data_IF_371931868163
#
_entry.id   IF_371931868163
#
_cell.length_a   1.000
_cell.length_b   1.000
_cell.length_c   1.000
_cell.angle_alpha   90.00
_cell.angle_beta   90.00
_cell.angle_gamma   90.00
#
_symmetry.space_group_name_H-M   'P 1'
#
loop_
_entity.id
_entity.type
_entity.pdbx_description
1 polymer ?
#
# COMPACT_ATOMS: atom_id res chain seq x y z
N UNK A 1 39.74 -19.06 69.33
CA UNK A 1 39.03 -18.11 69.87
C UNK A 1 38.15 -17.67 68.60
N UNK A 2 37.12 -17.53 69.08
CA UNK A 2 35.48 -16.45 69.41
C UNK A 2 34.97 -15.64 68.52
N UNK A 3 33.76 -15.84 67.32
CA UNK A 3 32.51 -15.19 68.07
C UNK A 3 32.39 -13.79 67.85
N UNK A 4 31.51 -12.85 67.18
CA UNK A 4 30.19 -13.23 67.04
C UNK A 4 29.42 -11.80 66.17
N UNK A 5 28.72 -12.27 65.28
CA UNK A 5 27.82 -11.74 64.99
C UNK A 5 27.74 -9.79 64.50
N UNK A 6 26.61 -9.27 64.07
CA UNK A 6 25.34 -9.55 63.47
C UNK A 6 24.75 -8.46 62.12
N UNK A 7 23.74 -9.10 61.96
CA UNK A 7 22.46 -8.30 61.02
C UNK A 7 22.39 -8.16 59.66
N UNK A 8 21.32 -9.17 59.03
CA UNK A 8 20.56 -8.66 58.13
C UNK A 8 19.32 -8.54 58.41
N UNK A 9 18.57 -7.67 57.49
CA UNK A 9 17.23 -7.85 57.28
C UNK A 9 16.53 -7.93 55.61
N UNK A 10 16.54 -9.77 55.40
CA UNK A 10 14.99 -10.09 54.80
C UNK A 10 14.03 -8.95 53.97
N UNK A 11 14.05 -9.57 52.31
CA UNK A 11 13.44 -8.88 51.51
C UNK A 11 12.04 -9.93 51.84
N UNK A 12 11.12 -9.47 51.89
CA UNK A 12 9.79 -10.79 52.03
C UNK A 12 9.29 -10.88 50.42
N UNK A 13 8.77 -12.32 50.67
CA UNK A 13 8.00 -12.57 49.59
C UNK A 13 6.69 -12.22 49.16
N UNK A 14 6.14 -12.13 48.28
CA UNK A 14 4.83 -12.76 47.74
C UNK A 14 4.38 -11.93 46.39
N UNK A 15 4.29 -12.89 45.29
CA UNK A 15 2.71 -13.44 44.94
C UNK A 15 1.70 -12.55 44.74
N UNK A 16 0.78 -12.98 42.98
CA UNK A 16 -0.09 -13.21 42.93
C UNK A 16 -0.16 -12.96 41.30
N UNK A 17 -0.57 -13.91 40.66
CA UNK A 17 -0.39 -14.32 39.40
C UNK A 17 -1.86 -13.40 38.73
N UNK A 18 -1.63 -13.23 37.69
CA UNK A 18 -3.16 -13.48 36.79
C UNK A 18 -2.57 -13.43 35.54
N UNK A 19 -2.92 -14.44 34.56
CA UNK A 19 -3.41 -14.61 33.54
C UNK A 19 -4.18 -13.84 32.94
N UNK A 20 -4.29 -13.06 31.92
CA UNK A 20 -5.20 -12.30 31.15
C UNK A 20 -5.07 -11.80 30.15
N UNK A 21 -5.38 -12.10 28.89
CA UNK A 21 -5.39 -11.82 27.55
C UNK A 21 -4.55 -10.88 26.82
N UNK A 22 -4.03 -11.95 25.42
CA UNK A 22 -3.74 -10.86 24.19
C UNK A 22 -4.60 -9.69 24.13
N UNK A 23 -3.47 -8.76 24.09
CA UNK A 23 -4.40 -7.59 22.92
C UNK A 23 -4.64 -7.75 21.72
N UNK A 24 -6.10 -8.31 21.56
CA UNK A 24 -6.42 -7.90 20.26
C UNK A 24 -6.81 -5.94 20.23
N UNK A 25 -6.13 -5.58 19.52
CA UNK A 25 -6.76 -4.60 18.35
C UNK A 25 -6.91 -4.48 17.36
N UNK A 26 -8.20 -4.94 17.38
CA UNK A 26 -9.37 -4.84 16.43
C UNK A 26 -9.39 -2.94 16.01
N UNK A 27 -9.92 -2.84 15.16
CA UNK A 27 -10.33 -1.90 14.03
C UNK A 27 -11.68 -1.29 14.72
N UNK A 28 -12.27 -0.03 15.38
CA UNK A 28 -12.34 0.75 14.39
C UNK A 28 -11.98 2.59 14.91
N UNK A 29 -12.50 3.36 14.33
CA UNK A 29 -13.29 3.59 13.22
C UNK A 29 -12.96 4.73 11.98
N UNK A 30 -13.38 4.75 10.67
CA UNK A 30 -14.26 6.16 10.17
C UNK A 30 -12.96 6.98 10.36
N UNK A 31 -12.25 7.56 9.45
CA UNK A 31 -11.83 9.29 9.25
C UNK A 31 -10.65 9.44 10.16
N UNK A 32 -9.33 9.66 9.28
CA UNK A 32 -7.76 10.17 9.64
C UNK A 32 -8.37 11.45 10.85
N UNK A 33 -7.68 11.64 12.14
CA UNK A 33 -8.18 12.89 12.70
C UNK A 33 -7.91 13.96 12.11
N UNK A 34 -9.25 15.10 12.42
CA UNK A 34 -8.83 16.65 11.92
C UNK A 34 -7.84 17.19 11.95
N UNK A 35 -6.81 17.12 10.92
CA UNK A 35 -5.65 18.59 11.53
C UNK A 35 -5.95 19.81 10.88
N UNK A 36 -5.94 20.38 12.29
CA UNK A 36 -6.02 21.60 12.52
C UNK A 36 -4.87 22.75 10.89
N UNK A 37 -5.52 23.00 9.90
CA UNK A 37 -5.25 23.66 8.80
C UNK A 37 -4.67 25.06 9.11
N UNK A 38 -3.48 25.85 8.66
CA UNK A 38 -3.67 26.94 8.37
C UNK A 38 -3.83 27.46 6.55
N UNK A 39 -5.13 26.87 6.70
CA UNK A 39 -5.52 27.09 5.24
C UNK A 39 -5.69 28.94 5.12
N UNK A 40 -5.01 29.66 3.77
CA UNK A 40 -5.18 30.98 3.58
C UNK A 40 -6.09 30.85 2.72
N UNK A 41 -7.56 31.86 3.08
CA UNK A 41 -8.74 32.49 2.39
C UNK A 41 -7.87 33.67 2.10
N UNK A 42 -7.90 34.08 0.52
CA UNK A 42 -7.95 35.35 0.90
C UNK A 42 -9.63 36.31 0.37
N UNK A 43 -9.29 37.19 0.64
CA UNK A 43 -10.25 38.46 -0.20
C UNK A 43 -11.52 37.95 -0.98
N UNK A 44 -10.49 37.54 -2.46
CA UNK A 44 -11.47 37.45 -3.40
C UNK A 44 -12.10 35.95 -3.05
N UNK A 45 -12.05 34.94 -1.66
CA UNK A 45 -12.59 33.64 -1.27
C UNK A 45 -12.12 32.22 -2.08
N UNK A 46 -10.62 32.33 -2.45
CA UNK A 46 -9.73 31.65 -2.99
C UNK A 46 -9.28 31.15 -1.60
N UNK A 47 -9.18 29.80 -1.40
CA UNK A 47 -8.58 28.64 -0.03
C UNK A 47 -7.38 28.02 -0.99
N UNK A 48 -6.12 28.85 -0.30
CA UNK A 48 -5.17 28.12 -0.05
C UNK A 48 -4.81 26.72 0.73
N UNK A 49 -4.53 25.71 0.22
CA UNK A 49 -4.37 24.04 1.02
C UNK A 49 -3.09 24.11 1.23
N UNK A 50 -1.70 23.49 2.18
CA UNK A 50 -0.56 23.13 2.35
C UNK A 50 -0.91 21.76 1.49
N UNK A 51 -0.07 21.46 0.68
CA UNK A 51 -0.15 19.94 0.15
C UNK A 51 0.42 19.17 1.39
N UNK A 52 1.16 19.21 2.42
CA UNK A 52 1.10 18.43 3.40
C UNK A 52 0.04 17.56 3.90
N UNK A 53 -0.60 18.72 3.72
CA UNK A 53 -2.34 18.35 4.79
C UNK A 53 -3.21 17.73 4.15
N UNK A 54 -3.09 18.03 2.98
CA UNK A 54 -3.47 17.25 1.17
C UNK A 54 -2.89 15.37 1.85
N UNK A 55 -1.81 15.49 1.65
CA UNK A 55 -1.02 13.99 2.13
C UNK A 55 -1.34 13.62 2.90
N UNK A 56 -1.60 14.21 4.19
CA UNK A 56 -1.71 13.15 5.08
C UNK A 56 -3.34 13.20 5.31
N UNK A 57 -4.34 13.55 4.95
CA UNK A 57 -5.74 13.08 5.33
C UNK A 57 -5.83 12.24 4.36
N UNK A 58 -5.12 11.88 2.57
CA UNK A 58 -4.83 10.72 2.15
C UNK A 58 -4.12 9.74 2.72
N UNK A 59 -3.41 9.80 3.56
CA UNK A 59 -1.96 9.23 4.37
C UNK A 59 -0.91 8.85 3.51
N UNK A 60 -1.07 9.86 2.17
CA UNK A 60 0.19 9.71 1.71
C UNK A 60 1.44 10.24 2.24
N UNK A 61 2.38 10.06 2.20
CA UNK A 61 3.94 10.60 2.33
C UNK A 61 4.50 11.93 1.00
N UNK A 62 4.39 12.62 1.96
CA UNK A 62 5.05 14.01 1.10
C UNK A 62 6.82 14.48 1.17
N UNK A 63 7.52 14.52 -0.60
CA UNK A 63 8.73 14.21 -0.25
C UNK A 63 8.98 15.54 -1.12
N UNK A 64 9.50 16.39 -0.19
CA UNK A 64 9.42 18.05 -1.11
C UNK A 64 11.16 18.20 -1.40
N UNK A 65 11.60 19.25 -2.59
CA UNK A 65 12.62 19.40 -2.54
C UNK A 65 12.50 21.16 -3.23
N UNK A 66 13.61 21.77 -3.84
CA UNK A 66 13.30 23.45 -4.44
C UNK A 66 12.30 23.39 -5.19
N UNK A 67 12.34 22.28 -6.35
CA UNK A 67 11.59 22.39 -8.17
C UNK A 67 10.65 21.48 -7.74
N UNK A 68 10.07 20.68 -7.07
CA UNK A 68 9.08 19.69 -7.21
C UNK A 68 8.26 19.18 -5.46
N UNK A 69 7.85 18.52 -5.35
CA UNK A 69 6.95 17.88 -4.38
C UNK A 69 6.37 17.00 -5.10
N UNK A 70 6.29 15.66 -4.36
CA UNK A 70 6.34 14.05 -4.65
C UNK A 70 5.16 13.55 -3.57
N UNK A 71 4.11 12.88 -3.58
CA UNK A 71 3.47 12.81 -3.35
C UNK A 71 3.17 11.01 -3.18
N UNK A 72 3.11 10.21 -2.48
CA UNK A 72 2.90 8.45 -2.34
C UNK A 72 2.94 8.03 -1.37
N UNK A 73 2.26 6.50 -1.03
CA UNK A 73 2.43 5.52 -0.67
C UNK A 73 3.89 4.70 -0.27
N UNK A 74 4.44 4.66 -1.58
CA UNK A 74 5.67 4.09 -1.34
C UNK A 74 6.92 4.67 -2.82
N UNK A 75 5.97 4.99 -3.89
CA UNK A 75 6.54 5.32 -4.92
C UNK A 75 5.50 6.93 -5.55
N UNK A 76 6.25 7.55 -6.12
CA UNK A 76 5.62 9.27 -6.15
C UNK A 76 4.13 8.66 -7.79
N UNK A 77 2.79 9.53 -6.51
CA UNK A 77 2.06 9.04 -6.88
C UNK A 77 1.64 10.09 -7.62
N UNK A 78 1.81 11.70 -7.34
CA UNK A 78 1.51 13.02 -7.77
C UNK A 78 3.31 13.51 -7.54
N UNK A 79 3.15 14.31 -8.82
CA UNK A 79 4.60 15.57 -9.03
C UNK A 79 3.93 16.96 -9.30
N UNK A 80 4.23 17.59 -7.98
CA UNK A 80 4.00 19.30 -8.61
C UNK A 80 5.38 19.97 -8.63
N UNK A 81 4.74 20.76 -9.55
CA UNK A 81 6.58 21.84 -9.29
C UNK A 81 5.67 22.85 -8.69
N UNK A 82 6.46 23.83 -8.19
CA UNK A 82 5.85 25.16 -8.09
C UNK A 82 6.43 26.30 -9.14
N UNK A 83 5.22 26.98 -8.96
CA UNK A 83 4.94 28.04 -10.44
C UNK A 83 4.98 27.36 -11.60
N UNK A 84 4.18 25.99 -11.74
CA UNK A 84 3.97 25.81 -12.80
C UNK A 84 2.52 25.09 -12.84
N UNK A 85 2.08 25.42 -14.00
CA UNK A 85 0.52 24.70 -14.52
C UNK A 85 0.40 23.45 -15.00
N UNK A 86 1.68 22.37 -14.34
CA UNK A 86 1.50 21.19 -15.23
C UNK A 86 1.84 20.27 -13.59
N UNK A 87 1.73 19.15 -13.99
CA UNK A 87 1.82 17.97 -12.93
C UNK A 87 1.45 16.86 -13.31
N UNK A 88 2.29 15.91 -12.85
CA UNK A 88 1.87 14.52 -12.96
C UNK A 88 0.76 13.98 -11.73
N UNK A 89 -0.36 13.19 -12.47
CA UNK A 89 -1.07 12.47 -11.70
C UNK A 89 -1.48 11.11 -12.26
N UNK A 90 -1.04 10.07 -11.38
CA UNK A 90 -1.13 8.77 -11.62
C UNK A 90 -0.02 8.37 -12.76
N UNK A 91 1.36 9.38 -13.22
CA UNK A 91 2.14 8.76 -14.04
C UNK A 91 1.61 9.48 -15.73
N UNK A 92 0.42 10.24 -15.32
CA UNK A 92 -0.19 11.12 -16.55
C UNK A 92 0.25 12.92 -16.21
N UNK A 93 0.94 13.72 -17.43
CA UNK A 93 0.66 14.75 -17.27
C UNK A 93 -0.41 15.71 -17.05
N UNK A 94 -0.87 16.46 -16.44
CA UNK A 94 -2.73 16.95 -15.92
C UNK A 94 -2.01 18.88 -16.05
N UNK A 95 -2.86 19.15 -16.75
CA UNK A 95 -2.87 20.59 -16.36
C UNK A 95 -3.82 21.40 -14.62
N UNK A 96 -3.24 21.95 -14.60
CA UNK A 96 -3.73 22.26 -12.71
C UNK A 96 -4.47 24.03 -13.30
N UNK A 97 -5.45 24.14 -12.76
CA UNK A 97 -6.36 25.85 -12.78
C UNK A 97 -5.28 26.43 -12.57
N UNK A 98 -4.66 26.30 -11.56
CA UNK A 98 -3.36 27.40 -11.08
C UNK A 98 -2.32 26.65 -10.43
N UNK A 99 -1.23 26.91 -10.71
CA UNK A 99 -0.02 27.07 -9.97
C UNK A 99 0.28 26.79 -8.59
N UNK A 100 0.60 25.73 -8.53
CA UNK A 100 0.83 25.95 -6.81
C UNK A 100 1.89 26.58 -6.46
N UNK A 101 2.50 27.74 -5.10
CA UNK A 101 2.84 28.77 -4.57
C UNK A 101 3.73 28.22 -3.26
N UNK A 102 4.91 28.54 -2.65
CA UNK A 102 5.86 28.30 -2.08
C UNK A 102 6.00 29.21 -0.96
N UNK A 103 5.88 29.33 -0.40
CA UNK A 103 5.52 30.36 0.86
C UNK A 103 6.38 29.39 2.29
N UNK A 104 7.05 30.44 2.71
CA UNK A 104 7.81 30.14 4.34
C UNK A 104 8.41 28.38 4.58
N UNK A 105 8.57 28.45 3.08
CA UNK A 105 9.01 26.47 2.95
C UNK A 105 8.54 25.66 2.46
N UNK A 106 6.93 26.02 2.49
CA UNK A 106 5.93 25.06 2.15
C UNK A 106 5.25 25.02 1.15
N UNK A 107 4.93 24.43 0.77
CA UNK A 107 3.78 24.02 -0.96
C UNK A 107 2.40 23.97 -0.55
N UNK A 108 1.53 25.14 -1.40
CA UNK A 108 0.53 25.40 -1.36
C UNK A 108 -0.11 25.30 -2.58
N UNK A 109 -1.55 24.73 -2.82
CA UNK A 109 -2.09 24.87 -3.60
C UNK A 109 -3.83 24.83 -3.37
N UNK A 110 -4.37 25.81 -4.54
CA UNK A 110 -6.14 25.85 -4.34
C UNK A 110 -6.78 24.99 -4.17
N UNK A 111 -8.09 24.51 -3.62
CA UNK A 111 -8.62 23.40 -3.43
C UNK A 111 -8.92 23.04 -4.81
N UNK A 112 -9.61 23.75 -6.18
CA UNK A 112 -9.53 23.50 -7.69
C UNK A 112 -8.34 23.37 -8.03
N UNK A 113 -7.09 23.14 -7.90
CA UNK A 113 -5.95 22.21 -8.49
C UNK A 113 -5.55 21.61 -7.52
N UNK A 114 -5.66 21.09 -6.20
CA UNK A 114 -5.69 19.85 -5.45
C UNK A 114 -7.04 18.91 -6.21
N UNK A 115 -8.31 19.36 -6.15
CA UNK A 115 -9.08 18.83 -7.03
C UNK A 115 -8.60 18.00 -8.59
N UNK A 116 -8.20 19.20 -9.37
CA UNK A 116 -7.66 18.51 -10.20
C UNK A 116 -6.29 17.39 -10.33
N UNK A 117 -5.53 17.68 -9.32
CA UNK A 117 -4.32 16.68 -9.64
C UNK A 117 -5.07 15.26 -8.85
N UNK A 118 -5.99 15.27 -7.93
CA UNK A 118 -6.67 13.75 -7.63
C UNK A 118 -7.60 13.55 -8.00
N UNK A 119 -8.03 14.17 -9.64
CA UNK A 119 -8.93 13.86 -10.55
C UNK A 119 -10.40 13.31 -9.70
N UNK A 120 -10.35 14.34 -8.42
CA UNK A 120 -11.75 14.03 -7.95
C UNK A 120 -11.94 15.36 -6.89
N UNK A 121 -13.49 15.32 -6.70
CA UNK A 121 -13.58 16.62 -5.95
C UNK A 121 -13.11 16.63 -4.60
N UNK A 122 -12.17 17.76 -4.15
CA UNK A 122 -11.71 18.16 -3.22
C UNK A 122 -12.59 19.31 -2.35
N UNK A 123 -13.16 19.06 -1.10
CA UNK A 123 -13.80 20.21 -0.32
C UNK A 123 -13.42 20.53 1.50
N UNK A 124 -12.97 21.89 1.60
CA UNK A 124 -12.48 21.89 2.60
C UNK A 124 -14.01 22.61 3.74
N UNK A 125 -13.95 22.38 5.23
CA UNK A 125 -14.55 22.92 5.61
C UNK A 125 -13.95 23.88 6.29
N UNK A 126 -14.41 25.48 6.21
CA UNK A 126 -13.89 26.44 6.33
C UNK A 126 -14.05 26.41 7.90
N UNK A 127 -14.65 26.04 8.53
CA UNK A 127 -14.87 26.35 10.20
C UNK A 127 -14.29 25.59 10.95
N UNK A 128 -14.01 23.77 10.26
CA UNK A 128 -13.15 23.05 11.10
C UNK A 128 -12.00 22.69 10.67
N UNK A 129 -11.31 23.33 9.48
CA UNK A 129 -10.19 22.51 8.46
C UNK A 129 -10.58 21.38 7.75
N UNK A 130 -11.23 20.76 8.04
CA UNK A 130 -11.30 19.26 7.78
C UNK A 130 -11.39 19.32 5.81
N UNK A 131 -10.68 18.26 5.48
CA UNK A 131 -10.65 18.00 4.37
C UNK A 131 -11.45 16.52 4.05
N UNK A 132 -12.38 16.88 2.90
CA UNK A 132 -12.56 15.94 2.23
C UNK A 132 -12.44 15.87 1.04
N UNK A 133 -12.65 14.88 0.81
CA UNK A 133 -12.49 14.25 -0.80
C UNK A 133 -13.69 13.15 -1.09
N UNK A 134 -14.18 13.30 -2.49
CA UNK A 134 -15.20 12.11 -2.72
C UNK A 134 -14.46 11.05 -3.48
N UNK A 135 -14.91 9.95 -3.67
CA UNK A 135 -13.93 8.62 -3.93
C UNK A 135 -12.68 8.87 -5.23
N UNK A 136 -11.70 8.50 -4.71
CA UNK A 136 -10.80 8.74 -5.81
C UNK A 136 -11.18 7.20 -6.84
N UNK A 137 -11.71 7.94 -7.87
CA UNK A 137 -12.52 6.98 -8.97
C UNK A 137 -12.09 7.80 -10.17
N UNK A 138 -10.76 7.14 -11.39
CA UNK A 138 -10.68 7.86 -12.21
C UNK A 138 -11.91 7.74 -13.28
N UNK A 139 -12.15 8.96 -13.57
CA UNK A 139 -13.40 9.59 -14.08
C UNK A 139 -14.06 8.67 -15.12
N UNK A 140 -15.24 7.58 -15.11
CA UNK A 140 -15.83 6.95 -15.80
C UNK A 140 -16.09 5.61 -15.60
N UNK A 141 -16.35 5.22 -14.64
CA UNK A 141 -16.97 3.78 -14.09
C UNK A 141 -18.61 3.72 -13.86
N UNK A 142 -19.34 3.90 -14.64
CA UNK A 142 -20.66 3.31 -14.84
C UNK A 142 -20.51 1.87 -14.77
N UNK A 143 -20.66 0.56 -14.03
CA UNK A 143 -20.55 -0.50 -14.07
C UNK A 143 -21.60 -1.04 -13.12
N UNK A 144 -22.54 -1.61 -14.30
CA UNK A 144 -23.89 -2.05 -13.08
C UNK A 144 -23.40 -3.38 -12.74
N UNK A 145 -24.02 -4.19 -11.66
CA UNK A 145 -23.96 -5.10 -11.16
C UNK A 145 -23.97 -6.61 -11.99
N UNK A 146 -22.82 -7.39 -12.21
CA UNK A 146 -22.86 -8.46 -12.92
C UNK A 146 -23.03 -9.85 -11.87
N UNK A 147 -24.70 -9.69 -11.26
CA UNK A 147 -24.79 -11.00 -11.17
C UNK A 147 -25.05 -11.99 -12.04
N UNK A 148 -23.72 -13.12 -11.65
CA UNK A 148 -23.74 -14.43 -12.63
C UNK A 148 -23.62 -15.44 -11.77
N UNK A 149 -24.69 -16.32 -12.10
CA UNK A 149 -24.68 -18.05 -11.40
C UNK A 149 -23.97 -18.62 -12.14
N UNK A 150 -22.88 -19.06 -12.19
CA UNK A 150 -22.56 -20.40 -13.00
C UNK A 150 -21.67 -21.10 -11.78
N UNK A 151 -22.33 -22.52 -11.64
CA UNK A 151 -21.86 -23.78 -11.74
C UNK A 151 -19.91 -24.00 -12.08
N UNK A 152 -19.62 -24.37 -10.82
CA UNK A 152 -18.11 -25.00 -10.86
C UNK A 152 -18.46 -26.20 -10.10
N UNK A 153 -18.41 -27.65 -10.44
CA UNK A 153 -18.11 -28.28 -9.85
C UNK A 153 -16.80 -28.90 -9.17
N UNK A 154 -16.61 -29.52 -8.13
CA UNK A 154 -15.81 -29.73 -7.07
C UNK A 154 -14.73 -29.88 -7.81
N UNK A 155 -13.52 -28.83 -8.15
CA UNK A 155 -12.06 -29.33 -8.41
C UNK A 155 -11.38 -29.59 -7.56
N UNK A 156 -10.82 -30.44 -7.37
CA UNK A 156 -9.93 -30.32 -5.99
C UNK A 156 -8.52 -29.07 -6.06
N UNK A 157 -7.92 -28.85 -4.54
CA UNK A 157 -7.11 -27.90 -4.56
C UNK A 157 -5.80 -27.91 -5.37
N UNK A 158 -5.40 -28.84 -5.93
CA UNK A 158 -4.46 -29.50 -6.78
C UNK A 158 -4.91 -28.70 -7.77
N UNK A 159 -5.86 -29.27 -8.87
CA UNK A 159 -6.51 -28.46 -9.82
C UNK A 159 -6.04 -27.08 -10.57
N UNK A 160 -7.08 -26.60 -8.72
CA UNK A 160 -7.18 -25.18 -9.12
C UNK A 160 -5.69 -24.65 -8.48
N UNK A 161 -4.58 -24.77 -7.84
CA UNK A 161 -3.42 -24.44 -8.24
C UNK A 161 -2.71 -24.22 -9.15
N UNK A 162 -2.85 -25.54 -10.15
CA UNK A 162 -2.23 -25.65 -11.50
C UNK A 162 -2.75 -24.89 -12.47
N UNK A 163 -4.12 -24.68 -12.46
CA UNK A 163 -4.86 -23.86 -13.18
C UNK A 163 -4.46 -22.04 -13.18
N UNK A 164 -3.83 -21.62 -11.60
CA UNK A 164 -4.11 -20.43 -11.15
C UNK A 164 -2.21 -20.12 -11.90
N UNK A 165 -1.42 -20.97 -11.31
CA UNK A 165 0.11 -21.23 -12.05
C UNK A 165 -0.20 -20.99 -13.34
N UNK A 166 -1.09 -21.48 -14.47
CA UNK A 166 -1.20 -21.40 -15.94
C UNK A 166 -1.51 -20.06 -16.33
N UNK A 167 -2.47 -19.47 -15.30
CA UNK A 167 -3.53 -18.22 -15.60
C UNK A 167 -2.38 -16.74 -15.44
N UNK A 168 -1.65 -17.35 -14.23
CA UNK A 168 -0.41 -16.25 -14.02
C UNK A 168 0.50 -16.54 -14.97
N UNK A 169 1.19 -17.02 -15.71
CA UNK A 169 2.18 -17.12 -16.85
C UNK A 169 1.40 -16.32 -17.74
N UNK A 170 0.22 -16.70 -18.67
CA UNK A 170 -0.50 -16.14 -19.61
C UNK A 170 0.20 -13.96 -19.69
N UNK A 171 0.64 -14.22 -18.04
CA UNK A 171 1.10 -12.45 -18.44
C UNK A 171 2.83 -12.69 -18.66
N UNK A 172 3.33 -13.62 -18.35
CA UNK A 172 4.78 -12.95 -18.68
C UNK A 172 5.18 -12.06 -19.77
N UNK A 173 6.16 -11.20 -19.69
CA UNK A 173 6.58 -10.30 -20.11
C UNK A 173 5.98 -8.87 -20.19
N UNK A 174 4.45 -9.03 -19.26
CA UNK A 174 3.44 -7.85 -19.26
C UNK A 174 4.64 -6.98 -18.82
N UNK A 175 4.72 -5.75 -18.61
CA UNK A 175 5.16 -4.42 -18.13
C UNK A 175 5.04 -4.27 -16.78
N UNK A 176 6.05 -3.49 -16.31
CA UNK A 176 6.17 -3.38 -15.05
C UNK A 176 5.91 -2.25 -15.08
N UNK A 177 4.87 -1.69 -14.38
CA UNK A 177 4.19 -0.21 -13.94
C UNK A 177 4.01 -0.09 -12.39
N UNK A 178 4.74 0.79 -11.61
CA UNK A 178 4.51 1.42 -10.17
C UNK A 178 3.38 1.58 -9.92
N UNK A 179 2.07 1.12 -9.05
CA UNK A 179 0.82 1.96 -9.10
C UNK A 179 -0.32 1.47 -10.34
N UNK A 180 0.15 0.50 -11.06
CA UNK A 180 -0.75 -0.03 -12.21
C UNK A 180 -2.27 0.40 -12.02
N UNK A 181 -3.03 0.96 -12.52
CA UNK A 181 -4.40 0.84 -12.85
C UNK A 181 -4.58 -0.92 -13.07
N UNK A 182 -6.02 -1.08 -12.79
CA UNK A 182 -6.32 -2.33 -13.56
C UNK A 182 -5.61 -2.57 -14.59
N UNK A 183 -5.42 -4.23 -14.67
CA UNK A 183 -4.98 -4.45 -15.75
C UNK A 183 -5.06 -4.17 -17.52
N UNK A 184 -6.85 -4.34 -16.91
CA UNK A 184 -7.46 -4.04 -17.85
C UNK A 184 -7.74 -2.62 -18.92
N UNK A 185 -7.04 -1.62 -18.14
CA UNK A 185 -6.41 -0.53 -18.26
C UNK A 185 -5.38 0.12 -18.61
N UNK A 186 -4.36 -0.54 -17.50
CA UNK A 186 -3.36 -0.07 -18.01
C UNK A 186 -2.04 -1.10 -19.07
N UNK A 187 -2.88 -2.38 -19.24
CA UNK A 187 -2.03 -3.62 -19.86
C UNK A 187 0.12 -4.03 -19.41
N UNK A 188 -0.50 -2.91 -18.34
CA UNK A 188 1.09 -3.02 -17.24
C UNK A 188 0.47 -3.26 -15.55
N UNK A 189 1.29 -4.00 -14.75
CA UNK A 189 1.46 -4.49 -13.60
C UNK A 189 2.37 -3.64 -12.79
N UNK A 190 1.57 -3.62 -11.37
CA UNK A 190 3.07 -3.31 -10.14
C UNK A 190 2.44 -5.12 -9.35
N UNK A 191 3.55 -5.14 -8.98
CA UNK A 191 3.66 -6.40 -7.92
C UNK A 191 2.40 -6.84 -7.18
N UNK A 192 2.03 -5.74 -6.36
CA UNK A 192 0.37 -6.29 -5.69
C UNK A 192 -0.49 -6.44 -7.07
N UNK A 193 -0.58 -5.57 -7.85
CA UNK A 193 -1.79 -5.39 -9.01
C UNK A 193 -1.73 -6.69 -9.80
N UNK A 194 -0.30 -7.20 -9.71
CA UNK A 194 -0.20 -8.56 -10.73
C UNK A 194 -1.18 -9.46 -9.76
N UNK A 195 -0.63 -9.95 -7.96
CA UNK A 195 -1.05 -10.88 -7.10
C UNK A 195 -2.58 -10.47 -7.22
N UNK A 196 -2.87 -9.60 -7.28
CA UNK A 196 -4.61 -8.95 -7.02
C UNK A 196 -5.05 -9.36 -8.33
N UNK A 197 -4.72 -9.22 -9.37
CA UNK A 197 -5.74 -9.72 -10.73
C UNK A 197 -5.98 -11.58 -10.34
N UNK A 198 -4.49 -11.68 -10.37
CA UNK A 198 -4.35 -13.38 -10.57
C UNK A 198 -4.85 -14.29 -9.57
N UNK A 199 -5.29 -13.73 -7.86
CA UNK A 199 -6.43 -14.53 -7.23
C UNK A 199 -7.82 -13.87 -7.51
N UNK A 200 -7.80 -12.71 -8.31
CA UNK A 200 -9.47 -12.14 -8.05
C UNK A 200 -9.89 -13.32 -9.39
N UNK A 201 -9.18 -13.75 -10.26
CA UNK A 201 -10.03 -14.79 -11.64
C UNK A 201 -10.33 -16.35 -10.65
N UNK A 202 -9.52 -16.21 -9.13
CA UNK A 202 -9.64 -17.82 -8.05
C UNK A 202 -10.51 -17.22 -7.22
N UNK A 203 -11.60 -16.10 -7.41
CA UNK A 203 -12.62 -15.91 -6.31
C UNK A 203 -12.26 -15.21 -4.66
N UNK A 204 -10.71 -14.59 -5.07
CA UNK A 204 -10.05 -14.05 -3.84
C UNK A 204 -9.72 -12.36 -4.07
N UNK A 205 -10.36 -12.18 -3.37
CA UNK A 205 -10.03 -10.21 -3.44
C UNK A 205 -8.90 -9.94 -2.41
N UNK A 206 -7.83 -9.40 -3.16
CA UNK A 206 -6.40 -8.96 -2.37
C UNK A 206 -6.78 -7.89 -2.36
N UNK A 207 -6.15 -6.71 -1.24
CA UNK A 207 -6.04 -5.53 -0.56
C UNK A 207 -4.86 -5.09 -2.00
N UNK A 208 -4.91 -3.69 -1.92
CA UNK A 208 -4.29 -2.90 -3.01
C UNK A 208 -2.78 -3.45 -3.34
N UNK A 209 -2.08 -3.21 -1.75
CA UNK A 209 -1.00 -3.01 -1.33
C UNK A 209 0.08 -4.37 -0.61
N UNK A 210 0.90 -4.33 -1.14
CA UNK A 210 1.85 -5.80 -0.75
C UNK A 210 2.04 -6.06 0.65
N UNK A 211 1.95 -4.94 1.38
CA UNK A 211 2.15 -4.89 3.08
C UNK A 211 0.41 -5.17 3.66
N UNK A 212 -0.72 -5.35 2.61
CA UNK A 212 -1.70 -5.39 3.36
C UNK A 212 -1.82 -6.94 2.63
N UNK A 213 -1.83 -7.10 1.68
CA UNK A 213 -1.64 -8.55 1.41
C UNK A 213 -0.80 -9.58 1.93
N UNK A 214 0.11 -8.89 2.63
CA UNK A 214 0.96 -9.54 3.62
C UNK A 214 0.26 -10.06 5.54
N UNK A 215 -0.88 -9.85 5.07
CA UNK A 215 -1.79 -9.62 6.42
C UNK A 215 -2.85 -10.75 6.74
N UNK A 216 -3.15 -10.87 5.06
CA UNK A 216 -4.33 -11.52 4.46
C UNK A 216 -3.58 -13.41 4.84
N UNK A 217 -4.71 -14.22 5.17
CA UNK A 217 -4.65 -15.68 4.88
C UNK A 217 -4.01 -15.95 6.35
N UNK A 218 -3.30 -17.16 5.89
CA UNK A 218 -2.33 -17.60 7.43
C UNK A 218 -1.29 -17.72 7.12
N UNK A 219 -0.28 -17.63 7.93
CA UNK A 219 1.36 -17.59 8.24
C UNK A 219 2.14 -18.56 7.32
N UNK A 220 2.82 -19.12 6.42
CA UNK A 220 3.39 -20.65 5.85
C UNK A 220 4.76 -20.41 5.92
N UNK A 221 5.75 -21.18 6.76
CA UNK A 221 6.58 -21.60 6.59
C UNK A 221 7.31 -22.09 5.36
N UNK A 222 8.73 -21.96 5.39
CA UNK A 222 9.78 -22.45 3.92
C UNK A 222 9.21 -23.56 3.67
N UNK A 223 9.25 -24.73 4.35
CA UNK A 223 8.93 -26.37 4.20
C UNK A 223 7.57 -26.67 4.12
N UNK A 224 6.50 -25.40 4.07
CA UNK A 224 5.36 -25.93 4.42
C UNK A 224 4.29 -25.06 2.69
N UNK A 225 5.78 -24.50 1.93
CA UNK A 225 5.23 -23.68 0.76
C UNK A 225 4.60 -24.96 -0.05
N UNK A 226 3.24 -24.43 -0.54
CA UNK A 226 2.09 -24.57 -1.58
C UNK A 226 2.21 -23.90 -2.88
N UNK A 227 2.26 -24.34 -4.01
CA UNK A 227 1.62 -23.76 -5.27
C UNK A 227 0.73 -22.69 -5.01
N UNK A 228 0.65 -21.57 -5.45
CA UNK A 228 -0.25 -20.41 -5.05
C UNK A 228 -0.06 -19.91 -3.85
N UNK A 229 0.46 -19.94 -2.68
CA UNK A 229 0.93 -19.06 -1.78
C UNK A 229 1.65 -17.71 -1.93
N UNK A 230 1.83 -16.68 -1.31
CA UNK A 230 1.98 -15.13 -1.49
C UNK A 230 3.70 -15.20 -0.87
N UNK A 231 4.30 -15.10 -1.56
CA UNK A 231 6.09 -14.69 -1.42
C UNK A 231 6.05 -13.03 -0.97
N UNK A 232 6.40 -12.88 0.06
CA UNK A 232 6.78 -11.50 0.46
C UNK A 232 7.88 -10.96 0.61
N UNK A 233 8.39 -9.80 0.66
CA UNK A 233 9.63 -9.59 0.60
C UNK A 233 9.91 -8.25 0.80
N UNK A 234 11.36 -7.63 1.40
CA UNK A 234 11.60 -6.25 1.90
C UNK A 234 12.20 -5.65 0.89
N UNK A 235 12.47 -4.62 0.79
CA UNK A 235 13.11 -3.74 -0.63
C UNK A 235 14.31 -2.87 0.41
N UNK A 236 15.39 -3.10 0.35
CA UNK A 236 16.12 -2.23 1.25
C UNK A 236 15.91 -0.92 0.94
N UNK A 237 15.92 -0.22 1.69
CA UNK A 237 15.96 1.33 1.67
C UNK A 237 14.47 1.66 1.31
N UNK A 238 13.79 1.25 0.99
CA UNK A 238 12.23 1.86 0.57
C UNK A 238 11.35 2.28 1.75
N UNK A 239 11.60 1.84 2.76
CA UNK A 239 10.72 2.12 3.94
C UNK A 239 11.65 2.43 5.56
N UNK A 240 11.15 3.19 6.40
CA UNK A 240 12.02 2.64 7.75
C UNK A 240 12.61 2.06 8.44
N UNK A 241 12.03 0.72 7.79
CA UNK A 241 12.42 -0.51 8.21
C UNK A 241 12.16 -1.48 7.60
N UNK A 242 13.26 -2.28 6.58
CA UNK A 242 13.74 -3.46 6.12
C UNK A 242 12.46 -4.80 6.87
N UNK A 243 11.85 -4.78 7.88
CA UNK A 243 10.85 -5.42 7.77
C UNK A 243 9.43 -5.39 7.45
N UNK A 244 8.94 -4.30 6.27
CA UNK A 244 7.82 -3.86 5.83
C UNK A 244 8.33 -4.46 4.29
N UNK A 245 7.03 -5.28 4.27
CA UNK A 245 6.80 -5.80 2.82
C UNK A 245 6.64 -4.70 1.56
N UNK A 246 7.52 -4.93 0.57
CA UNK A 246 7.63 -3.50 -0.51
C UNK A 246 7.19 -4.80 -1.91
N UNK A 247 7.38 -5.94 -1.78
CA UNK A 247 7.35 -6.56 -2.95
C UNK A 247 6.58 -7.72 -2.85
N UNK A 248 5.94 -8.76 -3.40
CA UNK A 248 4.61 -9.41 -3.57
C UNK A 248 4.98 -10.63 -4.95
N UNK A 249 5.11 -11.71 -5.01
CA UNK A 249 4.73 -12.99 -6.12
C UNK A 249 4.08 -14.01 -5.36
N UNK A 250 4.00 -14.96 -6.37
CA UNK A 250 2.92 -16.01 -6.16
C UNK A 250 4.28 -17.24 -6.41
N UNK A 251 4.51 -18.38 -5.44
CA UNK A 251 4.82 -19.59 -5.41
C UNK A 251 4.20 -20.36 -6.56
N UNK A 252 5.08 -20.82 -7.27
CA UNK A 252 4.86 -21.67 -8.70
C UNK A 252 5.44 -23.02 -8.37
N UNK A 253 5.76 -23.60 -6.92
CA UNK A 253 6.09 -24.66 -7.30
C UNK A 253 8.13 -24.96 -7.32
N UNK A 254 8.52 -26.13 -7.38
CA UNK A 254 10.42 -26.01 -7.91
C UNK A 254 11.22 -25.09 -7.18
N UNK A 255 10.53 -24.56 -5.77
CA UNK A 255 11.47 -23.19 -5.58
C UNK A 255 11.46 -21.98 -6.42
N UNK A 256 10.75 -21.74 -7.06
CA UNK A 256 10.05 -20.56 -8.42
C UNK A 256 8.96 -19.96 -7.77
N UNK A 257 8.89 -19.04 -8.13
CA UNK A 257 7.80 -18.05 -8.36
C UNK A 257 7.62 -16.86 -9.13
N UNK A 258 6.97 -16.35 -9.14
CA UNK A 258 6.25 -15.46 -10.95
C UNK A 258 5.65 -14.10 -10.05
N UNK A 259 6.15 -13.37 -10.42
CA UNK A 259 6.31 -11.62 -9.83
C UNK A 259 6.78 -10.84 -11.14
N UNK A 260 5.99 -9.30 -10.82
CA UNK A 260 6.34 -8.39 -11.51
C UNK A 260 7.07 -7.40 -11.11
N UNK A 261 8.38 -6.98 -11.82
CA UNK A 261 9.85 -5.83 -11.53
C UNK A 261 10.38 -5.46 -12.72
N UNK A 262 10.56 -4.22 -12.57
CA UNK A 262 11.12 -3.26 -14.23
C UNK A 262 10.95 -4.00 -15.42
N UNK A 263 12.24 -4.36 -16.24
CA UNK A 263 12.15 -5.38 -17.24
C UNK A 263 12.65 -6.67 -16.78
N UNK A 264 12.41 -7.45 -17.44
CA UNK A 264 11.18 -7.77 -18.84
C UNK A 264 9.91 -7.38 -18.41
N UNK A 265 9.18 -7.11 -16.86
CA UNK A 265 7.71 -6.69 -16.36
C UNK A 265 7.53 -8.16 -15.21
N UNK A 266 6.55 -9.14 -15.51
CA UNK A 266 6.11 -10.03 -15.07
C UNK A 266 7.29 -11.35 -15.75
N UNK A 267 7.56 -11.84 -14.38
CA UNK A 267 8.68 -12.96 -14.69
C UNK A 267 8.81 -13.92 -13.70
N UNK A 268 9.88 -14.68 -14.01
CA UNK A 268 9.94 -15.95 -12.98
C UNK A 268 11.33 -15.61 -12.48
N UNK A 269 11.12 -15.94 -11.20
CA UNK A 269 12.59 -15.81 -10.51
C UNK A 269 12.88 -17.26 -9.46
N UNK A 270 14.22 -17.44 -9.26
CA UNK A 270 14.37 -18.50 -8.32
C UNK A 270 14.41 -18.16 -6.80
N UNK A 271 13.46 -18.51 -5.86
CA UNK A 271 13.48 -18.37 -4.66
C UNK A 271 14.87 -18.32 -3.91
N UNK A 272 15.68 -19.48 -4.06
CA UNK A 272 16.10 -20.32 -3.47
C UNK A 272 17.93 -20.32 -3.39
N UNK A 273 17.94 -19.07 -4.51
CA UNK A 273 19.23 -18.10 -5.00
C UNK A 273 18.91 -16.79 -5.53
N UNK A 274 20.49 -15.96 -5.33
CA UNK A 274 20.26 -14.47 -6.05
C UNK A 274 19.51 -13.93 -5.55
N UNK A 275 19.47 -12.61 -5.18
CA UNK A 275 18.90 -11.27 -4.71
C UNK A 275 17.65 -11.74 -3.65
N UNK A 276 16.68 -12.27 -4.87
CA UNK A 276 15.04 -12.62 -4.12
C UNK A 276 15.65 -13.81 -2.74
N UNK A 277 16.34 -13.98 -2.25
CA UNK A 277 16.93 -15.35 -1.56
C UNK A 277 17.29 -14.42 -0.39
N UNK A 278 17.74 -13.31 -0.44
CA UNK A 278 18.03 -12.71 0.76
C UNK A 278 17.38 -11.44 1.40
N UNK A 279 16.16 -11.13 0.32
CA UNK A 279 15.39 -10.45 1.10
C UNK A 279 13.73 -10.93 1.53
N UNK A 280 13.69 -12.31 1.66
CA UNK A 280 12.92 -12.86 2.12
C UNK A 280 12.40 -12.44 3.20
N UNK A 281 10.57 -11.86 3.43
CA UNK A 281 10.48 -11.28 4.86
C UNK A 281 9.03 -12.42 5.49
N UNK A 282 8.13 -12.61 4.78
CA UNK A 282 6.99 -14.23 4.80
C UNK A 282 6.33 -14.49 3.66
N UNK A 283 5.48 -15.36 4.26
CA UNK A 283 4.80 -16.30 3.17
C UNK A 283 3.41 -16.16 3.84
N UNK A 284 2.64 -16.01 2.79
CA UNK A 284 1.08 -16.35 3.33
C UNK A 284 0.52 -17.20 2.57
N UNK A 285 -0.55 -18.06 2.67
CA UNK A 285 -1.48 -18.88 2.25
C UNK A 285 -2.96 -18.12 2.44
N UNK A 286 -3.73 -17.53 1.17
CA UNK A 286 -5.06 -17.26 0.98
C UNK A 286 -5.75 -18.14 0.39
N UNK A 287 -6.83 -18.33 1.54
CA UNK A 287 -8.33 -19.02 0.69
C UNK A 287 -9.62 -18.78 0.96
#
# INVERSE_FOLDING_TARGET
MLLVSLTLPLTMITSCGQQDRVRTNSVPPSGNPPVKTEAITESNGTTWVPLKLVAQSLGLRLQENRDSANLGYSDVMFTVQPSQRHAISFGQPIALPQAPVRENGQLYMTMDAVSALLQTKAKMDTRTGKLSFDRITPAGSNMPPQTGTSRYGVLSVADQQDEMVAYAKQFLGVPYEFGAAPYEQSKAFDCSSFTRHVFKKFGQDLPRLARDQAKEGVPVTRDQLQVGDLIFFTVPGRFQSDKIPGHVGIYIGDGKFIHTWGEPGVQISPLDSGYWSTVILSMRRVR
#
